data_IF_489603847157
#
_entry.id   IF_489603847157
#
_cell.length_a   1.000
_cell.length_b   1.000
_cell.length_c   1.000
_cell.angle_alpha   90.00
_cell.angle_beta   90.00
_cell.angle_gamma   90.00
#
_symmetry.space_group_name_H-M   'P 1'
#
loop_
_entity.id
_entity.type
_entity.pdbx_description
1 polymer ?
#
# COMPACT_ATOMS: atom_id res chain seq x y z
N UNK A 1 -8.04 -13.63 -17.85
CA UNK A 1 -6.92 -12.35 -18.20
C UNK A 1 -7.81 -11.40 -17.26
N UNK A 2 -6.88 -10.86 -15.99
CA UNK A 2 -7.40 -11.01 -14.49
C UNK A 2 -6.98 -8.96 -14.95
N UNK A 3 -7.88 -8.28 -14.55
CA UNK A 3 -8.18 -6.65 -14.86
C UNK A 3 -7.39 -6.34 -13.50
N UNK A 4 -6.18 -5.61 -13.80
CA UNK A 4 -5.00 -4.82 -12.59
C UNK A 4 -5.48 -3.48 -12.36
N UNK A 5 -5.78 -3.26 -11.65
CA UNK A 5 -6.07 -2.30 -10.82
C UNK A 5 -4.55 -1.71 -10.07
N UNK A 6 -4.43 -0.52 -10.75
CA UNK A 6 -3.62 0.23 -10.28
C UNK A 6 -4.15 1.21 -9.59
N UNK A 7 -3.86 1.29 -8.17
CA UNK A 7 -4.36 2.42 -7.19
C UNK A 7 -2.99 3.13 -6.80
N UNK A 8 -3.01 4.69 -6.65
CA UNK A 8 -2.20 5.21 -6.52
C UNK A 8 -2.49 5.97 -5.63
N UNK A 9 -1.69 6.10 -4.25
CA UNK A 9 -1.92 7.21 -3.16
C UNK A 9 -0.65 8.09 -3.23
N UNK A 10 -1.02 9.54 -2.53
CA UNK A 10 -0.15 10.61 -2.86
C UNK A 10 0.51 10.80 -1.33
N UNK A 11 1.77 10.40 -0.85
CA UNK A 11 2.30 11.15 0.41
C UNK A 11 3.27 11.19 0.10
N UNK A 12 3.23 12.82 0.72
CA UNK A 12 4.24 13.64 0.98
C UNK A 12 4.52 14.12 -0.52
N UNK A 13 3.87 13.85 -1.80
CA UNK A 13 3.90 14.09 -2.39
C UNK A 13 4.91 13.33 -3.41
N UNK A 14 5.24 12.26 -3.02
CA UNK A 14 5.46 10.84 -3.46
C UNK A 14 4.07 10.07 -4.00
N UNK A 15 4.17 9.41 -5.05
CA UNK A 15 2.94 8.83 -5.54
C UNK A 15 3.30 7.29 -5.35
N UNK A 16 2.61 6.48 -4.04
CA UNK A 16 2.89 5.05 -3.98
C UNK A 16 1.69 4.17 -4.79
N UNK A 17 2.32 3.62 -5.86
CA UNK A 17 1.06 3.18 -6.55
C UNK A 17 1.56 1.49 -6.05
N UNK A 18 0.03 0.73 -6.05
CA UNK A 18 -0.47 -0.25 -4.84
C UNK A 18 -1.23 -1.19 -6.34
N UNK A 19 -0.79 -2.29 -6.89
CA UNK A 19 -1.50 -2.96 -7.77
C UNK A 19 -2.29 -4.07 -6.98
N UNK A 20 -3.92 -4.47 -7.22
CA UNK A 20 -4.73 -5.09 -7.09
C UNK A 20 -4.43 -6.16 -7.44
N UNK A 21 -5.31 -7.87 -7.13
CA UNK A 21 -5.61 -7.61 -5.73
C UNK A 21 -4.47 -7.97 -5.00
N UNK A 22 -4.44 -7.25 -3.11
CA UNK A 22 -3.34 -7.25 -2.47
C UNK A 22 -3.47 -8.72 -2.14
N UNK A 23 -2.64 -9.25 -1.84
CA UNK A 23 -2.78 -10.60 -1.46
C UNK A 23 -2.21 -10.82 0.42
N UNK A 24 -1.68 -9.89 1.03
CA UNK A 24 -1.11 -9.66 2.52
C UNK A 24 -0.31 -8.20 2.31
N UNK A 25 -0.84 -7.79 3.76
CA UNK A 25 -0.09 -6.27 3.73
C UNK A 25 0.72 -6.81 5.58
N UNK A 26 2.27 -6.19 5.91
CA UNK A 26 2.75 -6.35 7.04
C UNK A 26 3.04 -5.47 7.42
N UNK A 27 2.97 -4.84 8.39
CA UNK A 27 3.79 -3.69 8.87
C UNK A 27 4.93 -3.95 10.26
N UNK A 28 6.26 -3.40 9.73
CA UNK A 28 7.19 -2.91 11.39
C UNK A 28 7.60 -1.72 11.34
N UNK A 29 6.83 -1.36 12.41
CA UNK A 29 6.97 0.08 13.27
C UNK A 29 6.50 1.33 11.57
N UNK A 30 6.93 2.12 11.31
CA UNK A 30 6.79 2.64 10.01
C UNK A 30 7.35 2.14 8.79
N UNK A 31 7.35 0.46 8.57
CA UNK A 31 7.75 0.26 7.66
C UNK A 31 6.51 -0.95 7.00
N UNK A 32 6.02 -0.62 5.69
CA UNK A 32 5.27 -1.21 5.49
C UNK A 32 5.48 -2.16 4.43
N UNK A 33 5.39 -3.33 4.45
CA UNK A 33 5.38 -4.63 2.72
C UNK A 33 4.05 -4.97 2.47
N UNK A 34 4.17 -4.60 1.04
CA UNK A 34 2.40 -4.67 0.68
C UNK A 34 2.84 -5.94 -0.61
N UNK A 35 2.20 -7.18 -0.48
CA UNK A 35 2.49 -8.21 -0.96
C UNK A 35 0.97 -8.05 -2.14
N UNK A 36 1.33 -8.32 -3.58
CA UNK A 36 0.35 -8.47 -4.43
C UNK A 36 0.55 -9.51 -5.41
N UNK A 37 -0.26 -9.79 -6.17
CA UNK A 37 0.13 -10.97 -6.83
C UNK A 37 1.38 -11.09 -7.77
N UNK A 38 2.06 -9.42 -8.27
CA UNK A 38 3.30 -9.63 -9.09
C UNK A 38 4.71 -9.43 -8.12
N UNK A 39 4.23 -9.35 -6.90
CA UNK A 39 5.64 -8.86 -6.27
C UNK A 39 5.23 -8.04 -4.97
N UNK A 40 6.50 -7.55 -4.04
CA UNK A 40 6.11 -6.76 -2.83
C UNK A 40 6.91 -5.42 -3.38
N UNK A 41 5.72 -4.39 -2.55
CA UNK A 41 6.03 -2.96 -2.27
C UNK A 41 6.43 -2.79 -1.19
N UNK A 42 7.47 -1.82 -0.84
CA UNK A 42 7.80 -1.33 0.41
C UNK A 42 7.59 -0.17 0.73
N UNK A 43 6.98 0.51 1.58
CA UNK A 43 7.10 2.02 1.93
C UNK A 43 7.53 1.97 3.10
N UNK A 44 8.11 3.36 3.16
CA UNK A 44 8.68 3.49 4.61
C UNK A 44 7.99 5.33 5.03
N UNK A 45 7.52 4.92 6.14
CA UNK A 45 6.11 6.10 6.59
C UNK A 45 7.42 6.80 7.71
N UNK A 46 7.31 8.08 7.58
CA UNK A 46 7.70 8.78 8.51
C UNK A 46 7.48 8.57 9.97
N UNK A 47 5.85 7.97 10.30
CA UNK A 47 5.18 7.86 11.35
C UNK A 47 4.27 6.78 11.29
N UNK A 48 4.08 6.08 12.24
CA UNK A 48 3.12 5.35 12.80
C UNK A 48 1.48 5.90 12.30
N UNK A 49 1.02 6.95 12.32
CA UNK A 49 -0.30 7.49 11.65
C UNK A 49 -0.37 7.10 9.96
N UNK A 50 0.57 8.35 9.84
CA UNK A 50 0.37 7.80 8.34
C UNK A 50 0.33 6.32 7.96
N UNK A 51 1.51 5.53 8.08
CA UNK A 51 0.78 4.02 8.09
C UNK A 51 -0.32 3.65 7.98
N UNK A 52 -0.95 4.04 9.29
CA UNK A 52 -2.45 3.48 9.55
C UNK A 52 -3.49 4.29 8.62
N UNK A 53 -3.22 5.51 8.34
CA UNK A 53 -3.90 6.17 7.05
C UNK A 53 -3.52 5.94 5.87
N UNK A 54 -2.71 4.98 5.60
CA UNK A 54 -2.50 4.19 3.91
C UNK A 54 -3.42 3.35 4.29
N UNK A 55 -3.42 2.70 5.50
CA UNK A 55 -4.54 0.77 5.60
C UNK A 55 -5.78 1.38 5.73
N UNK A 56 -6.12 2.46 6.12
CA UNK A 56 -7.28 2.89 6.09
C UNK A 56 -8.16 3.30 4.65
N UNK A 57 -6.73 3.80 4.04
CA UNK A 57 -7.56 4.43 2.67
C UNK A 57 -7.59 3.33 1.58
N UNK A 58 -6.43 2.24 1.79
CA UNK A 58 -6.02 0.80 1.08
C UNK A 58 -7.66 0.05 1.41
N UNK A 59 -8.01 -0.40 2.51
CA UNK A 59 -9.35 -0.61 3.51
C UNK A 59 -10.99 -0.36 2.66
N UNK A 60 -10.34 1.28 1.96
CA UNK A 60 -11.95 1.52 1.73
C UNK A 60 -11.90 1.18 -0.43
N UNK A 61 -10.70 0.77 -0.56
CA UNK A 61 -10.18 0.35 -1.71
C UNK A 61 -10.64 -0.92 -2.39
N UNK A 62 -10.57 -1.66 -1.28
CA UNK A 62 -10.90 -3.27 -1.22
C UNK A 62 -11.94 -3.89 -1.42
#
# INVERSE_FOLDING_TARGET
MYERFIMSYLYQGQQVAITLPVQSISMNKCRMAVKHQDGLSYIAFENTADAKGFLSWLGKVN
#
